data_IF_328230451937
#
_entry.id   IF_328230451937
#
_cell.length_a   1.000
_cell.length_b   1.000
_cell.length_c   1.000
_cell.angle_alpha   90.00
_cell.angle_beta   90.00
_cell.angle_gamma   90.00
#
_symmetry.space_group_name_H-M   'P 1'
#
loop_
_entity.id
_entity.type
_entity.pdbx_description
1 polymer ?
#
# COMPACT_ATOMS: atom_id res chain seq x y z
N UNK A 1 -35.18 0.30 -1.15
CA UNK A 1 -34.20 1.12 -1.05
C UNK A 1 -34.09 2.16 0.02
N UNK A 2 -32.48 1.50 0.52
CA UNK A 2 -31.71 2.25 1.45
C UNK A 2 -30.88 3.84 0.95
N UNK A 3 -32.07 4.79 2.05
CA UNK A 3 -31.51 6.24 1.54
C UNK A 3 -29.78 5.92 1.67
N UNK A 4 -29.03 6.86 0.95
CA UNK A 4 -27.59 7.12 1.19
C UNK A 4 -27.75 8.24 2.43
N UNK A 5 -26.67 7.55 3.65
CA UNK A 5 -27.00 9.17 4.64
C UNK A 5 -25.51 9.47 4.72
N UNK A 6 -25.00 10.81 5.63
CA UNK A 6 -23.96 11.04 5.06
C UNK A 6 -22.78 10.36 6.35
N UNK A 7 -21.43 10.17 5.43
CA UNK A 7 -20.79 9.09 5.82
C UNK A 7 -20.33 8.49 7.49
N UNK A 8 -20.11 9.48 8.60
CA UNK A 8 -20.28 9.25 9.69
C UNK A 8 -21.13 8.84 10.53
N UNK A 9 -22.38 8.90 10.25
CA UNK A 9 -23.63 8.65 10.76
C UNK A 9 -23.84 7.02 10.01
N UNK A 10 -23.51 6.31 8.98
CA UNK A 10 -24.23 5.69 7.89
C UNK A 10 -22.98 4.19 9.04
N UNK A 11 -21.84 4.64 9.31
CA UNK A 11 -20.98 3.51 9.59
C UNK A 11 -21.46 2.65 10.94
N UNK A 12 -21.79 3.75 11.80
CA UNK A 12 -21.95 3.44 13.34
C UNK A 12 -23.49 2.27 13.38
N UNK A 13 -24.47 3.43 12.24
CA UNK A 13 -26.08 2.48 12.03
C UNK A 13 -25.65 1.26 11.27
N UNK A 14 -24.69 0.95 10.28
CA UNK A 14 -24.57 -0.02 9.42
C UNK A 14 -24.13 -1.04 10.52
N UNK A 15 -22.75 -0.73 11.58
CA UNK A 15 -22.54 -1.63 11.92
C UNK A 15 -23.06 -2.40 13.04
N UNK A 16 -24.02 -1.91 13.50
CA UNK A 16 -25.28 -1.85 14.68
C UNK A 16 -26.33 -2.38 13.60
N UNK A 17 -26.36 -2.14 12.58
CA UNK A 17 -27.61 -3.38 11.92
C UNK A 17 -27.13 -4.34 11.36
N UNK A 18 -25.97 -4.52 11.09
CA UNK A 18 -25.31 -5.82 10.43
C UNK A 18 -25.24 -6.52 11.95
N UNK A 19 -25.06 -6.48 13.00
CA UNK A 19 -25.10 -7.03 14.15
C UNK A 19 -26.41 -7.88 14.18
N UNK A 20 -27.16 -7.18 14.10
CA UNK A 20 -29.07 -7.77 14.04
C UNK A 20 -29.30 -8.43 13.02
N UNK A 21 -28.84 -8.41 11.88
CA UNK A 21 -28.91 -8.97 10.50
C UNK A 21 -28.87 -10.32 10.56
N UNK A 22 -30.10 -11.34 9.86
CA UNK A 22 -29.50 -12.27 9.55
C UNK A 22 -30.02 -12.77 8.57
N UNK A 23 -29.77 -11.88 7.71
CA UNK A 23 -30.22 -12.08 5.86
C UNK A 23 -29.51 -10.99 5.37
N UNK A 24 -28.31 -10.85 4.64
CA UNK A 24 -28.08 -9.73 3.57
C UNK A 24 -27.71 -10.41 2.72
N UNK A 25 -28.51 -11.40 2.23
CA UNK A 25 -28.50 -11.67 0.56
C UNK A 25 -29.13 -10.89 -0.32
N UNK A 26 -28.68 -10.26 -1.20
CA UNK A 26 -29.11 -9.44 -2.43
C UNK A 26 -29.01 -8.07 -1.81
N UNK A 27 -28.29 -7.44 -1.35
CA UNK A 27 -28.13 -6.42 -0.27
C UNK A 27 -26.46 -5.22 -1.04
N UNK A 28 -27.10 -4.61 -1.63
CA UNK A 28 -25.92 -3.29 -2.33
C UNK A 28 -25.10 -2.98 -1.57
N UNK A 29 -24.30 -3.51 -1.36
CA UNK A 29 -22.84 -3.01 -0.19
C UNK A 29 -21.31 -2.43 -0.86
N UNK A 30 -21.71 -2.29 -2.19
CA UNK A 30 -20.81 -1.51 -3.20
C UNK A 30 -20.17 -0.01 -2.18
N UNK A 31 -18.85 0.07 -2.50
CA UNK A 31 -17.86 1.24 -2.10
C UNK A 31 -18.37 1.46 -0.67
N UNK A 32 -19.01 0.90 0.11
CA UNK A 32 -19.47 0.95 1.45
C UNK A 32 -17.68 0.88 2.25
N UNK A 33 -17.72 1.74 3.38
CA UNK A 33 -16.52 1.60 4.34
C UNK A 33 -17.23 1.06 5.55
N UNK A 34 -16.49 -0.63 5.62
CA UNK A 34 -16.77 -1.23 6.47
C UNK A 34 -15.06 -1.68 7.28
N UNK A 35 -14.61 -0.77 7.21
CA UNK A 35 -13.56 -0.75 8.25
C UNK A 35 -13.64 -0.79 9.83
N UNK A 36 -13.16 -1.76 10.69
CA UNK A 36 -13.05 -2.45 12.03
C UNK A 36 -14.27 -2.70 12.19
N UNK A 37 -15.76 -3.00 11.49
CA UNK A 37 -16.74 -3.92 11.51
C UNK A 37 -16.45 -5.26 11.91
N UNK A 38 -17.46 -5.75 12.74
CA UNK A 38 -17.59 -6.93 13.13
C UNK A 38 -19.03 -7.19 12.43
N UNK A 39 -19.16 -8.13 11.25
CA UNK A 39 -19.78 -8.36 10.32
C UNK A 39 -19.82 -10.29 10.96
N UNK A 40 -20.83 -10.45 11.84
CA UNK A 40 -21.22 -11.58 12.37
C UNK A 40 -22.78 -11.17 13.36
N UNK A 41 -22.91 -12.50 13.74
CA UNK A 41 -23.72 -12.54 15.22
C UNK A 41 -23.04 -13.22 16.57
N UNK A 42 -23.22 -12.73 17.70
CA UNK A 42 -22.85 -12.77 18.92
C UNK A 42 -23.62 -14.30 19.29
N UNK A 43 -24.59 -14.90 18.65
CA UNK A 43 -25.14 -15.63 19.23
C UNK A 43 -24.66 -17.17 18.24
N UNK A 44 -23.65 -16.99 17.49
CA UNK A 44 -22.60 -17.85 17.06
C UNK A 44 -23.81 -18.60 15.53
N UNK A 45 -24.80 -17.94 15.66
CA UNK A 45 -25.59 -18.01 14.14
C UNK A 45 -24.80 -17.61 13.17
N UNK A 46 -25.27 -17.82 11.67
CA UNK A 46 -24.58 -17.31 10.54
C UNK A 46 -25.68 -16.68 10.01
N UNK A 47 -24.74 -15.27 9.50
CA UNK A 47 -25.46 -14.37 8.43
C UNK A 47 -25.62 -14.88 7.30
N UNK A 48 -26.72 -14.69 6.37
CA UNK A 48 -26.59 -15.55 5.16
C UNK A 48 -26.27 -13.94 4.45
N UNK A 49 -25.29 -14.42 3.14
CA UNK A 49 -24.79 -13.08 1.89
C UNK A 49 -24.90 -13.57 0.62
N UNK A 50 -25.70 -14.50 0.14
CA UNK A 50 -26.06 -14.71 -0.88
C UNK A 50 -26.21 -13.72 -1.55
N UNK A 51 -25.34 -13.54 -2.82
CA UNK A 51 -25.52 -12.38 -3.90
C UNK A 51 -25.02 -10.87 -3.29
N UNK A 52 -24.91 -11.31 -2.29
CA UNK A 52 -24.58 -9.72 -1.50
C UNK A 52 -23.04 -9.37 -2.24
N UNK A 53 -23.37 -7.75 -2.58
CA UNK A 53 -21.82 -7.44 -3.20
C UNK A 53 -21.10 -6.21 -2.20
N UNK A 54 -20.39 -6.62 -2.31
CA UNK A 54 -19.57 -6.20 -1.86
C UNK A 54 -18.33 -4.94 -2.89
N UNK A 55 -18.32 -4.62 -4.28
CA UNK A 55 -17.96 -4.70 -4.86
C UNK A 55 -17.34 -3.08 -4.78
N UNK A 56 -15.91 -2.68 -4.42
CA UNK A 56 -14.94 -1.63 -3.97
C UNK A 56 -15.23 -1.14 -2.60
N UNK A 57 -16.04 -2.24 -1.89
CA UNK A 57 -16.40 -1.70 -0.75
C UNK A 57 -14.70 -1.90 0.08
N UNK A 58 -14.57 -1.45 1.30
CA UNK A 58 -13.37 -1.09 2.29
C UNK A 58 -13.45 -2.12 3.64
N UNK A 59 -12.95 -3.56 3.74
CA UNK A 59 -13.00 -4.24 5.06
C UNK A 59 -12.07 -4.26 5.81
N UNK A 60 -11.01 -3.70 5.86
CA UNK A 60 -10.05 -3.77 6.37
C UNK A 60 -9.88 -3.39 7.87
N UNK A 61 -9.49 -4.95 8.38
CA UNK A 61 -9.30 -4.39 10.10
C UNK A 61 -10.73 -5.16 10.08
N UNK A 62 -11.39 -5.42 9.58
CA UNK A 62 -12.94 -6.36 10.03
C UNK A 62 -12.77 -7.54 10.37
N UNK A 63 -13.56 -7.80 11.42
CA UNK A 63 -14.04 -9.22 11.70
C UNK A 63 -15.29 -9.70 11.20
N UNK A 64 -15.09 -10.77 10.01
CA UNK A 64 -15.77 -11.40 9.47
C UNK A 64 -16.63 -12.69 10.41
N UNK A 65 -17.73 -13.14 10.98
CA UNK A 65 -17.83 -14.72 11.53
C UNK A 65 -19.06 -15.06 11.17
N UNK A 66 -19.18 -16.14 11.21
CA UNK A 66 -20.41 -16.73 11.41
C UNK A 66 -21.25 -16.47 9.47
N UNK A 67 -20.40 -16.21 8.51
CA UNK A 67 -21.08 -15.71 7.38
C UNK A 67 -21.06 -16.44 6.58
N UNK A 68 -22.04 -16.95 6.00
CA UNK A 68 -22.33 -18.18 4.79
C UNK A 68 -22.87 -17.46 3.36
N UNK A 69 -22.28 -17.97 2.70
CA UNK A 69 -23.14 -17.49 1.17
C UNK A 69 -21.97 -17.06 -0.23
N UNK A 70 -22.64 -16.64 -0.96
CA UNK A 70 -21.88 -16.40 -2.33
C UNK A 70 -21.80 -14.84 -2.13
N UNK A 71 -21.17 -14.46 -1.81
CA UNK A 71 -20.84 -13.05 -1.30
C UNK A 71 -19.84 -12.52 -2.60
N UNK A 72 -20.06 -11.19 -3.01
CA UNK A 72 -19.50 -10.77 -4.37
C UNK A 72 -18.57 -9.61 -3.53
N UNK A 73 -17.10 -9.80 -3.26
CA UNK A 73 -16.05 -8.95 -2.55
C UNK A 73 -14.89 -8.87 -4.21
N UNK A 74 -15.46 -8.88 -4.99
CA UNK A 74 -15.08 -7.69 -6.26
C UNK A 74 -14.01 -6.72 -6.28
N UNK A 75 -13.04 -6.21 -6.35
CA UNK A 75 -11.89 -5.75 -5.83
C UNK A 75 -12.09 -4.88 -4.30
N UNK A 76 -12.86 -5.67 -3.55
CA UNK A 76 -12.93 -5.37 -1.80
C UNK A 76 -11.02 -5.17 -1.36
N UNK A 77 -11.46 -4.29 -0.43
CA UNK A 77 -10.04 -4.85 0.31
C UNK A 77 -10.22 -5.05 1.76
N UNK A 78 -9.90 -6.57 1.86
CA UNK A 78 -9.83 -7.05 3.36
C UNK A 78 -8.10 -6.77 3.76
N UNK A 79 -7.52 -5.55 4.04
CA UNK A 79 -6.27 -5.98 4.63
C UNK A 79 -6.73 -6.17 5.89
N UNK A 80 -5.58 -6.74 6.57
CA UNK A 80 -5.61 -7.23 7.97
C UNK A 80 -7.08 -7.41 8.87
N UNK A 81 -7.82 -8.28 7.88
CA UNK A 81 -9.22 -8.43 8.62
C UNK A 81 -8.82 -9.91 8.79
N UNK A 82 -10.18 -10.33 9.57
CA UNK A 82 -10.07 -11.82 10.35
C UNK A 82 -11.60 -12.64 9.65
N UNK A 83 -11.54 -13.13 8.97
CA UNK A 83 -12.62 -14.04 8.46
C UNK A 83 -12.56 -15.15 9.39
N UNK A 84 -13.21 -16.02 9.83
CA UNK A 84 -13.60 -17.05 10.62
C UNK A 84 -15.31 -17.75 10.69
N UNK A 85 -14.80 -19.25 10.70
CA UNK A 85 -16.07 -20.17 10.43
C UNK A 85 -17.42 -20.02 9.78
N UNK A 86 -16.67 -19.30 8.59
CA UNK A 86 -17.88 -19.21 7.40
C UNK A 86 -17.71 -20.07 6.40
N UNK A 87 -18.98 -19.94 5.93
CA UNK A 87 -18.90 -21.05 3.87
C UNK A 87 -19.46 -19.61 2.77
N UNK A 88 -18.05 -19.71 2.48
CA UNK A 88 -18.06 -18.95 1.25
C UNK A 88 -17.96 -19.82 -0.34
N UNK A 89 -18.46 -21.17 -0.27
CA UNK A 89 -18.55 -21.80 -1.22
C UNK A 89 -18.70 -20.96 -2.44
N UNK A 90 -18.10 -21.09 -3.42
CA UNK A 90 -18.82 -20.40 -4.67
C UNK A 90 -18.95 -18.59 -4.69
N UNK A 91 -18.43 -18.02 -3.58
CA UNK A 91 -18.01 -16.88 -3.78
C UNK A 91 -17.36 -16.27 -4.69
N UNK A 92 -16.91 -14.69 -4.73
CA UNK A 92 -15.74 -14.40 -5.26
C UNK A 92 -14.83 -12.84 -5.44
N UNK A 93 -13.36 -12.88 -4.89
CA UNK A 93 -12.71 -12.28 -4.32
C UNK A 93 -11.85 -11.83 -5.43
N UNK A 94 -12.35 -11.70 -6.68
CA UNK A 94 -11.83 -11.21 -7.60
C UNK A 94 -11.18 -9.79 -7.49
N UNK A 95 -10.44 -10.08 -8.02
CA UNK A 95 -9.26 -8.42 -7.66
C UNK A 95 -8.90 -7.94 -6.59
N UNK A 96 -9.60 -8.62 -5.18
CA UNK A 96 -9.76 -8.17 -4.15
C UNK A 96 -8.41 -8.55 -3.48
N UNK A 97 -7.91 -7.17 -2.59
CA UNK A 97 -6.74 -7.26 -1.50
C UNK A 97 -6.94 -7.88 -0.30
N UNK A 98 -6.00 -9.28 0.13
CA UNK A 98 -5.95 -10.09 1.10
C UNK A 98 -4.75 -9.58 1.89
N UNK A 99 -4.50 -8.58 1.42
CA UNK A 99 -2.86 -8.49 2.39
C UNK A 99 -3.16 -8.92 3.94
N UNK A 100 -2.85 -9.62 4.42
CA UNK A 100 -2.45 -9.83 6.31
C UNK A 100 -4.07 -10.22 6.55
N UNK A 101 -4.93 -10.66 5.40
CA UNK A 101 -6.05 -11.45 5.82
C UNK A 101 -6.30 -12.72 6.86
N UNK A 102 -6.47 -13.12 7.52
CA UNK A 102 -6.53 -14.10 8.26
C UNK A 102 -7.99 -15.07 7.93
N UNK A 103 -7.62 -15.98 7.28
CA UNK A 103 -8.88 -17.24 7.20
C UNK A 103 -8.63 -18.52 8.46
N UNK A 104 -9.69 -18.53 8.89
CA UNK A 104 -9.21 -19.55 10.26
C UNK A 104 -10.99 -20.54 10.00
N UNK A 105 -11.18 -21.54 9.93
CA UNK A 105 -12.05 -22.55 9.36
C UNK A 105 -13.33 -22.05 8.25
N UNK A 106 -12.59 -21.87 7.42
CA UNK A 106 -13.50 -21.02 6.22
C UNK A 106 -13.65 -21.86 5.23
N UNK A 107 -14.84 -22.41 4.78
CA UNK A 107 -14.99 -23.11 3.74
C UNK A 107 -14.82 -21.98 2.32
N UNK A 108 -14.01 -22.37 1.16
CA UNK A 108 -13.65 -21.68 0.13
C UNK A 108 -14.11 -22.50 -1.45
N UNK A 109 -14.79 -23.43 -1.44
CA UNK A 109 -15.08 -24.69 -2.49
C UNK A 109 -15.34 -23.75 -3.37
N UNK A 110 -15.00 -23.83 -4.72
CA UNK A 110 -15.80 -23.40 -6.00
C UNK A 110 -15.02 -21.93 -5.89
N UNK A 111 -14.54 -21.32 -4.91
CA UNK A 111 -14.52 -19.73 -4.69
C UNK A 111 -13.77 -19.25 -5.79
N UNK A 112 -13.88 -18.01 -6.18
CA UNK A 112 -13.00 -17.08 -7.57
C UNK A 112 -12.06 -16.31 -6.60
N UNK A 113 -10.69 -16.35 -7.04
CA UNK A 113 -10.03 -15.81 -6.65
C UNK A 113 -8.88 -15.02 -7.77
N UNK A 114 -9.14 -15.34 -9.01
CA UNK A 114 -8.35 -14.40 -10.18
C UNK A 114 -8.42 -13.18 -9.77
N UNK A 115 -7.13 -13.21 -9.81
CA UNK A 115 -6.42 -12.04 -10.09
C UNK A 115 -6.36 -10.89 -8.11
N UNK A 116 -6.44 -11.79 -7.38
CA UNK A 116 -6.57 -11.16 -5.81
C UNK A 116 -5.23 -10.98 -5.71
N UNK A 117 -5.32 -10.40 -4.99
CA UNK A 117 -3.79 -10.14 -4.23
C UNK A 117 -3.16 -10.41 -2.57
N UNK A 118 -2.00 -11.09 -2.99
CA UNK A 118 -1.30 -11.44 -1.22
C UNK A 118 -2.41 -12.26 -0.69
N UNK A 119 -2.92 -12.96 -1.39
CA UNK A 119 -3.35 -14.38 -0.81
C UNK A 119 -2.79 -15.00 -0.21
N UNK A 120 -2.94 -15.44 1.14
CA UNK A 120 -2.64 -16.39 1.94
C UNK A 120 -2.09 -17.47 1.80
N UNK A 121 -0.99 -17.93 2.07
CA UNK A 121 -0.39 -19.20 1.69
C UNK A 121 -0.79 -20.84 1.95
N UNK A 122 -1.91 -20.59 3.17
CA UNK A 122 -2.72 -21.53 3.40
C UNK A 122 -3.42 -21.56 2.39
N UNK A 123 -4.18 -20.53 2.28
CA UNK A 123 -5.35 -20.55 1.16
C UNK A 123 -4.99 -20.93 -0.49
N UNK A 124 -3.86 -20.34 -0.96
CA UNK A 124 -2.96 -20.72 -2.12
C UNK A 124 -2.91 -22.28 -1.74
N UNK A 125 -3.04 -23.13 -0.99
CA UNK A 125 -2.25 -24.41 -1.42
C UNK A 125 -3.35 -25.04 -1.37
N UNK A 126 -4.31 -24.80 -0.55
CA UNK A 126 -6.13 -25.56 -0.77
C UNK A 126 -6.20 -25.22 -2.03
N UNK A 127 -6.37 -24.28 -2.73
CA UNK A 127 -6.91 -24.07 -4.21
C UNK A 127 -6.32 -24.49 -5.54
N UNK A 128 -4.76 -24.79 -5.07
CA UNK A 128 -4.39 -25.54 -6.19
C UNK A 128 -4.75 -27.21 -6.13
N UNK A 129 -4.95 -27.52 -4.73
CA UNK A 129 -5.37 -28.96 -4.52
C UNK A 129 -7.22 -29.55 -4.97
N UNK A 130 -7.50 -28.52 -4.93
CA UNK A 130 -9.12 -28.72 -5.42
C UNK A 130 -9.63 -29.09 -6.92
N UNK A 131 -8.95 -27.87 -7.70
CA UNK A 131 -9.12 -28.60 -9.14
C UNK A 131 -8.25 -28.37 -10.24
N UNK A 132 -7.23 -28.51 -10.03
CA UNK A 132 -5.78 -28.96 -10.61
C UNK A 132 -5.54 -27.77 -11.57
N UNK A 133 -6.01 -26.86 -11.63
CA UNK A 133 -5.79 -25.96 -12.47
C UNK A 133 -5.53 -24.88 -11.71
N UNK A 134 -4.07 -23.75 -11.93
CA UNK A 134 -3.29 -23.07 -10.81
C UNK A 134 -4.81 -21.87 -11.83
N UNK A 135 -5.05 -21.09 -10.11
CA UNK A 135 -6.01 -20.08 -10.17
C UNK A 135 -5.11 -18.64 -10.84
N UNK A 136 -3.80 -19.00 -10.95
CA UNK A 136 -2.77 -17.56 -11.11
C UNK A 136 -3.21 -17.64 -12.81
N UNK A 137 -3.15 -16.45 -13.80
CA UNK A 137 -2.63 -16.69 -15.16
C UNK A 137 -1.51 -17.22 -14.60
N UNK A 138 -1.24 -17.88 -15.85
CA UNK A 138 0.56 -18.34 -15.85
C UNK A 138 1.40 -17.10 -15.87
N UNK A 139 1.95 -16.36 -15.01
CA UNK A 139 3.34 -16.27 -14.42
C UNK A 139 3.79 -17.97 -13.47
N UNK A 140 4.52 -18.57 -14.02
CA UNK A 140 4.78 -19.53 -13.00
C UNK A 140 4.79 -18.82 -10.96
N UNK A 141 4.48 -20.16 -10.64
CA UNK A 141 5.06 -19.90 -9.24
C UNK A 141 6.44 -19.71 -9.37
N UNK A 142 6.79 -18.49 -8.71
CA UNK A 142 8.24 -18.07 -8.82
C UNK A 142 8.29 -19.21 -7.22
N UNK A 143 8.90 -20.50 -7.84
CA UNK A 143 8.99 -21.24 -6.96
C UNK A 143 10.69 -20.16 -5.96
N UNK A 144 9.91 -20.32 -4.92
CA UNK A 144 11.56 -20.46 -4.30
C UNK A 144 12.33 -20.34 -4.49
N UNK A 145 12.91 -20.12 -6.20
CA UNK A 145 14.43 -19.98 -6.19
C UNK A 145 15.04 -18.63 -5.71
N UNK A 146 15.27 -19.21 -4.34
CA UNK A 146 16.34 -18.51 -3.25
C UNK A 146 17.75 -18.63 -4.71
N UNK A 147 18.07 -17.23 -5.32
CA UNK A 147 18.99 -16.98 -6.52
C UNK A 147 18.55 -16.27 -6.92
N UNK A 148 17.99 -15.07 -6.94
CA UNK A 148 18.33 -13.28 -7.46
C UNK A 148 17.88 -12.95 -6.68
N UNK A 149 18.50 -12.03 -5.55
CA UNK A 149 17.83 -10.96 -4.95
C UNK A 149 16.71 -10.16 -6.08
N UNK A 150 16.00 -9.86 -5.66
CA UNK A 150 14.97 -9.08 -6.45
C UNK A 150 15.43 -7.98 -6.41
N UNK A 151 16.41 -7.23 -7.85
CA UNK A 151 16.96 -6.20 -7.91
C UNK A 151 16.24 -4.85 -8.15
N UNK A 152 15.38 -5.11 -8.01
CA UNK A 152 14.16 -3.52 -8.11
C UNK A 152 14.28 -2.40 -7.14
N UNK A 153 14.65 -1.28 -7.32
CA UNK A 153 14.67 -0.24 -6.20
C UNK A 153 13.35 0.68 -6.78
N UNK A 154 12.54 1.36 -5.91
CA UNK A 154 11.71 2.00 -5.66
C UNK A 154 12.29 3.87 -5.69
N UNK A 155 11.51 4.16 -6.89
CA UNK A 155 11.68 5.51 -6.50
C UNK A 155 10.87 6.73 -6.76
N UNK A 156 10.57 7.34 -5.24
CA UNK A 156 9.94 8.04 -4.85
C UNK A 156 10.27 9.60 -4.95
N UNK A 157 9.26 9.75 -6.05
CA UNK A 157 9.77 11.76 -6.51
C UNK A 157 8.51 12.38 -6.91
N UNK A 158 8.57 13.64 -6.74
CA UNK A 158 7.57 14.21 -7.24
C UNK A 158 7.77 14.59 -8.23
N UNK A 159 6.15 14.30 -9.35
CA UNK A 159 5.51 14.00 -10.55
C UNK A 159 6.25 15.76 -11.38
N UNK A 160 6.40 17.00 -10.50
CA UNK A 160 6.92 18.31 -11.32
C UNK A 160 8.07 17.97 -10.92
N UNK A 161 8.93 18.42 -11.85
CA UNK A 161 10.32 18.75 -11.02
C UNK A 161 10.83 20.19 -12.23
N UNK A 162 12.15 20.49 -11.50
CA UNK A 162 13.29 21.74 -12.06
C UNK A 162 14.07 20.35 -13.09
N UNK A 163 14.37 21.04 -14.52
CA UNK A 163 15.17 20.35 -15.47
C UNK A 163 16.68 20.07 -14.98
N UNK A 164 16.96 20.99 -13.50
CA UNK A 164 18.02 20.07 -13.04
C UNK A 164 17.59 18.79 -11.95
N UNK A 165 16.49 18.68 -11.20
CA UNK A 165 16.11 17.92 -10.36
C UNK A 165 15.62 16.54 -11.53
N UNK A 166 15.43 16.83 -13.02
CA UNK A 166 14.90 15.90 -13.85
C UNK A 166 16.16 15.45 -14.29
N UNK A 167 16.97 16.02 -14.59
CA UNK A 167 18.56 15.42 -14.94
C UNK A 167 18.92 14.37 -14.01
N UNK A 168 19.25 14.94 -13.03
CA UNK A 168 19.73 14.33 -11.15
C UNK A 168 19.00 12.87 -11.14
N UNK A 169 17.35 12.63 -11.37
CA UNK A 169 16.42 11.72 -11.09
C UNK A 169 17.32 10.61 -12.05
N UNK A 170 17.41 10.83 -13.66
CA UNK A 170 17.97 10.61 -14.78
C UNK A 170 19.15 9.74 -14.83
N UNK A 171 20.03 10.90 -13.93
CA UNK A 171 21.48 9.94 -13.46
C UNK A 171 21.34 8.88 -12.68
N UNK A 172 20.75 9.18 -11.85
CA UNK A 172 20.56 8.23 -10.66
C UNK A 172 20.02 6.71 -11.20
N UNK A 173 19.17 6.53 -11.78
CA UNK A 173 18.58 5.70 -13.01
C UNK A 173 19.33 5.02 -13.49
N UNK A 174 20.18 5.74 -14.39
CA UNK A 174 21.04 5.46 -15.57
C UNK A 174 22.46 4.21 -14.79
N UNK A 175 22.61 4.94 -13.32
CA UNK A 175 23.99 4.51 -12.92
C UNK A 175 23.09 3.48 -11.94
N UNK A 176 22.09 3.46 -11.08
CA UNK A 176 21.34 1.98 -10.49
C UNK A 176 21.13 1.00 -11.64
N UNK A 177 20.74 1.37 -13.05
CA UNK A 177 20.49 0.41 -14.31
C UNK A 177 21.50 -0.26 -14.46
N UNK A 178 22.92 0.59 -14.64
CA UNK A 178 24.15 0.06 -15.11
C UNK A 178 24.75 -1.13 -14.11
N UNK A 179 24.31 -1.04 -12.79
CA UNK A 179 24.28 -1.73 -11.92
C UNK A 179 23.44 -3.15 -11.69
N UNK A 180 22.86 -2.92 -12.48
CA UNK A 180 21.87 -4.35 -12.56
C UNK A 180 20.23 -4.04 -11.88
N UNK A 181 20.01 -2.97 -11.42
CA UNK A 181 19.34 -2.91 -10.64
C UNK A 181 17.95 -2.35 -11.61
N UNK A 182 16.83 -2.97 -11.28
CA UNK A 182 15.35 -2.03 -12.02
C UNK A 182 15.00 -1.40 -10.93
N UNK A 183 14.59 -0.15 -12.14
CA UNK A 183 14.23 1.33 -11.36
C UNK A 183 12.60 1.01 -11.77
N UNK A 184 11.66 1.49 -10.57
CA UNK A 184 10.55 1.31 -10.12
C UNK A 184 9.70 2.57 -10.01
N UNK A 185 9.26 3.60 -10.56
CA UNK A 185 8.52 4.34 -10.13
C UNK A 185 6.72 5.00 -10.53
N UNK A 186 6.40 5.49 -9.86
CA UNK A 186 4.62 6.05 -10.39
C UNK A 186 5.10 7.00 -11.53
N UNK A 187 4.21 7.02 -12.37
CA UNK A 187 3.94 8.28 -13.43
C UNK A 187 2.41 8.49 -13.05
N UNK A 188 2.36 9.26 -13.34
CA UNK A 188 0.82 10.73 -13.23
C UNK A 188 -0.26 10.19 -14.07
N UNK A 189 -0.01 9.57 -14.98
CA UNK A 189 -0.69 8.80 -16.31
C UNK A 189 -1.22 7.49 -15.94
N UNK A 190 -0.15 7.07 -14.77
CA UNK A 190 -0.89 5.20 -13.86
C UNK A 190 -1.55 5.73 -12.99
N UNK A 191 -2.23 6.82 -12.60
CA UNK A 191 -3.25 6.94 -11.57
C UNK A 191 -4.31 6.73 -11.76
N UNK A 192 -5.13 5.53 -11.59
CA UNK A 192 -6.40 5.35 -11.69
C UNK A 192 -7.32 6.52 -10.66
N UNK A 193 -8.26 6.79 -10.68
CA UNK A 193 -9.11 7.58 -10.27
C UNK A 193 -9.59 6.73 -8.43
N UNK A 194 -9.29 5.95 -8.65
CA UNK A 194 -9.11 5.07 -7.26
C UNK A 194 -8.24 4.09 -6.78
N UNK A 195 -7.70 4.17 -5.94
CA UNK A 195 -6.70 3.22 -4.96
C UNK A 195 -5.52 3.42 -5.44
N UNK A 196 -4.56 4.15 -5.72
CA UNK A 196 -3.21 5.21 -6.30
C UNK A 196 -2.34 4.70 -4.91
N UNK A 197 -2.74 4.39 -3.75
CA UNK A 197 -1.62 4.24 -1.91
C UNK A 197 -2.03 2.47 -2.29
N UNK A 198 -2.54 1.66 -3.03
CA UNK A 198 -2.84 0.40 -2.97
C UNK A 198 -1.53 0.15 -3.85
N UNK A 199 -1.71 0.42 -5.42
CA UNK A 199 -0.72 0.30 -6.09
C UNK A 199 0.65 1.25 -5.92
N UNK A 200 0.92 1.88 -4.80
CA UNK A 200 2.26 2.31 -4.96
C UNK A 200 2.39 1.60 -4.02
N UNK A 201 1.86 0.95 -2.50
CA UNK A 201 2.40 0.01 -2.02
C UNK A 201 2.69 -1.08 -2.47
N UNK A 202 1.85 -2.05 -3.42
CA UNK A 202 2.38 -3.29 -4.45
C UNK A 202 3.86 -2.83 -5.12
N UNK A 203 4.17 -1.41 -5.65
CA UNK A 203 5.26 -1.93 -6.57
C UNK A 203 6.56 -1.15 -5.12
N UNK A 204 6.19 -0.37 -3.81
CA UNK A 204 7.47 -0.47 -3.19
C UNK A 204 7.55 -2.17 -2.28
N UNK A 205 6.23 -2.88 -1.93
CA UNK A 205 6.58 -4.55 -1.67
C UNK A 205 6.83 -5.01 -2.79
N UNK A 206 7.04 -5.08 -3.41
CA UNK A 206 7.59 -5.51 -4.80
C UNK A 206 9.29 -5.22 -5.07
N UNK A 207 9.83 -3.59 -4.39
CA UNK A 207 10.66 -3.23 -4.50
C UNK A 207 11.94 -3.91 -3.44
N UNK A 208 12.78 -4.33 -3.44
CA UNK A 208 13.95 -4.28 -2.31
C UNK A 208 14.82 -3.65 -2.01
N UNK A 209 14.49 -1.90 -2.40
CA UNK A 209 15.51 -0.78 -2.14
C UNK A 209 14.17 -0.06 -1.86
N UNK A 210 15.12 1.42 -1.60
CA UNK A 210 13.95 2.71 -2.40
C UNK A 210 15.17 3.69 -2.22
N UNK A 211 14.65 4.53 -3.30
CA UNK A 211 15.36 5.95 -3.49
C UNK A 211 14.21 7.18 -3.41
N UNK A 212 14.60 7.91 -2.39
CA UNK A 212 13.41 8.91 -2.35
C UNK A 212 13.99 10.54 -2.23
N UNK A 213 13.62 11.01 -3.57
CA UNK A 213 14.05 12.84 -3.72
C UNK A 213 12.74 13.64 -3.09
N UNK A 214 13.41 14.71 -2.25
CA UNK A 214 13.07 15.27 -1.45
C UNK A 214 13.58 17.14 -1.80
N UNK A 215 12.87 16.99 -3.15
CA UNK A 215 13.20 18.29 -3.62
C UNK A 215 12.29 19.61 -3.03
N UNK A 216 12.83 20.46 -3.08
CA UNK A 216 11.95 21.75 -2.60
C UNK A 216 10.60 22.39 -3.56
N UNK A 217 9.32 21.68 -2.71
CA UNK A 217 8.00 21.65 -3.69
C UNK A 217 7.09 22.79 -3.28
N UNK A 218 7.00 22.93 -2.26
CA UNK A 218 6.55 24.15 -1.30
C UNK A 218 6.96 25.02 -0.21
N UNK A 219 6.95 26.44 -1.32
CA UNK A 219 7.72 27.65 0.00
C UNK A 219 6.63 27.62 0.87
N UNK A 220 7.15 28.08 2.56
CA UNK A 220 6.43 28.54 2.87
C UNK A 220 6.56 30.23 3.74
N UNK A 221 6.55 31.30 3.10
CA UNK A 221 6.84 32.61 3.28
C UNK A 221 6.78 33.01 4.82
N UNK A 222 5.38 32.96 5.18
CA UNK A 222 4.66 33.22 6.89
C UNK A 222 4.03 32.29 7.26
N UNK A 223 4.57 31.54 8.54
CA UNK A 223 3.90 30.92 8.85
C UNK A 223 4.09 30.61 10.24
N UNK A 224 2.63 30.33 11.15
CA UNK A 224 3.01 29.82 12.21
C UNK A 224 3.02 28.37 12.21
N UNK A 225 4.45 27.57 13.03
CA UNK A 225 3.77 26.40 13.45
C UNK A 225 3.41 25.78 14.77
N UNK A 226 3.03 24.81 15.30
CA UNK A 226 2.65 24.69 16.60
C UNK A 226 2.15 25.58 16.61
N UNK A 227 0.89 26.21 16.58
CA UNK A 227 0.49 27.63 16.97
C UNK A 227 -0.02 27.25 18.65
N UNK A 228 0.39 28.54 19.28
CA UNK A 228 -0.40 28.17 20.88
C UNK A 228 0.05 27.01 21.63
N UNK A 229 1.41 26.76 21.44
CA UNK A 229 1.85 25.63 22.06
C UNK A 229 3.41 26.28 22.82
N UNK A 230 3.90 25.66 23.55
CA UNK A 230 5.25 26.13 24.30
C UNK A 230 5.97 25.68 23.17
N UNK A 231 6.12 25.28 21.76
CA UNK A 231 7.19 24.81 21.10
C UNK A 231 6.47 25.94 19.89
N UNK A 232 5.98 26.69 19.68
CA UNK A 232 5.35 27.56 18.70
C UNK A 232 6.76 28.72 18.00
N UNK A 233 6.55 28.07 16.81
CA UNK A 233 7.98 28.87 16.02
C UNK A 233 7.40 29.48 14.77
N UNK A 234 7.69 30.68 14.62
CA UNK A 234 7.64 31.22 13.21
C UNK A 234 8.29 30.66 11.66
N UNK A 235 7.69 30.62 11.15
CA UNK A 235 8.45 30.11 9.69
C UNK A 235 8.61 31.33 8.79
N UNK A 236 9.82 31.50 7.87
CA UNK A 236 9.63 32.23 6.97
C UNK A 236 10.41 31.68 6.07
N UNK A 237 10.50 31.05 4.71
CA UNK A 237 10.97 30.66 3.50
C UNK A 237 11.57 29.33 4.10
N UNK A 238 10.60 28.86 4.72
CA UNK A 238 10.70 26.97 4.98
C UNK A 238 10.27 26.55 3.51
N UNK A 239 11.49 25.16 3.04
CA UNK A 239 10.52 24.52 1.77
C UNK A 239 10.33 22.98 2.47
N UNK A 240 9.18 22.52 1.71
CA UNK A 240 8.91 21.02 2.32
C UNK A 240 8.81 20.57 0.72
N UNK A 241 9.04 19.02 0.73
CA UNK A 241 9.12 18.13 0.04
C UNK A 241 7.40 17.58 -0.30
N UNK A 242 7.09 16.94 -0.95
CA UNK A 242 5.55 16.63 -1.81
C UNK A 242 5.61 15.49 -0.34
N UNK A 243 3.93 16.06 0.30
CA UNK A 243 3.60 14.64 1.21
C UNK A 243 3.60 13.05 0.73
N UNK A 244 3.47 13.26 -0.39
CA UNK A 244 3.93 11.52 -0.52
C UNK A 244 4.64 10.94 -0.35
N UNK A 245 6.26 12.03 -0.68
CA UNK A 245 7.36 10.99 -0.16
C UNK A 245 7.06 10.78 1.28
N UNK A 246 6.60 11.28 2.34
CA UNK A 246 6.55 11.00 3.35
C UNK A 246 5.86 9.28 3.51
N UNK A 247 4.74 9.43 2.62
CA UNK A 247 3.71 8.58 2.87
C UNK A 247 4.26 7.02 2.06
N UNK A 248 5.22 7.28 1.10
CA UNK A 248 5.62 6.38 0.71
C UNK A 248 7.15 5.64 1.56
N UNK A 249 7.66 6.60 2.00
CA UNK A 249 8.87 6.48 2.72
C UNK A 249 8.75 5.88 3.88
N UNK A 250 7.57 6.20 4.73
CA UNK A 250 6.77 5.64 5.77
C UNK A 250 6.19 3.90 5.40
N UNK A 251 6.16 3.82 4.24
CA UNK A 251 5.64 2.35 3.57
C UNK A 251 7.08 1.50 3.67
N UNK A 252 7.78 2.10 2.76
CA UNK A 252 9.18 1.47 3.05
C UNK A 252 9.77 1.27 4.23
N UNK A 253 9.70 2.02 5.35
CA UNK A 253 10.06 2.02 6.65
C UNK A 253 9.38 0.67 7.23
N UNK A 254 8.37 0.62 7.41
CA UNK A 254 7.39 -0.38 7.83
C UNK A 254 8.12 -2.02 7.08
N UNK A 255 8.21 -1.76 5.81
CA UNK A 255 9.12 -3.17 5.35
C UNK A 255 10.48 -3.35 5.51
N UNK A 256 10.98 -2.36 6.24
CA UNK A 256 12.30 -3.15 6.71
C UNK A 256 12.91 -2.39 5.81
N UNK A 257 13.00 -1.60 4.65
CA UNK A 257 13.73 -1.69 3.53
C UNK A 257 15.25 -0.95 3.36
N UNK A 258 15.92 -1.05 2.96
CA UNK A 258 17.40 -0.06 2.87
C UNK A 258 16.87 1.25 2.08
N UNK A 259 16.99 2.59 2.54
CA UNK A 259 16.16 3.27 2.00
C UNK A 259 17.41 4.90 1.95
N UNK A 260 17.34 4.94 0.96
CA UNK A 260 18.45 6.66 0.64
C UNK A 260 17.57 7.36 0.00
N UNK A 261 17.37 8.47 1.11
CA UNK A 261 17.05 10.01 1.09
C UNK A 261 18.22 10.80 0.05
N UNK A 262 17.69 11.55 -0.86
CA UNK A 262 18.23 12.30 -1.80
C UNK A 262 17.31 13.48 -1.68
N UNK A 263 18.29 14.58 -0.85
CA UNK A 263 17.50 15.46 -0.79
C UNK A 263 17.63 17.43 -0.88
N UNK A 264 17.44 18.05 -0.92
CA UNK A 264 17.69 19.43 -1.31
C UNK A 264 18.20 19.87 0.53
N UNK A 265 19.63 20.38 0.75
CA UNK A 265 19.55 20.79 1.99
C UNK A 265 18.78 21.44 2.74
N UNK A 266 18.26 22.43 2.15
CA UNK A 266 17.13 23.04 2.62
C UNK A 266 15.63 22.62 3.18
N UNK A 267 15.95 21.26 2.87
CA UNK A 267 14.89 20.20 3.39
C UNK A 267 14.89 19.76 4.19
N UNK A 268 14.36 20.41 5.82
CA UNK A 268 15.32 19.25 7.00
C UNK A 268 13.74 19.26 7.92
N UNK A 269 12.94 18.58 7.48
CA UNK A 269 11.56 18.46 8.47
C UNK A 269 10.57 16.76 7.81
N UNK A 270 9.89 16.32 8.92
CA UNK A 270 9.48 14.95 8.38
C UNK A 270 10.96 14.11 8.30
N UNK A 271 10.27 12.96 7.32
CA UNK A 271 11.30 11.67 7.26
C UNK A 271 12.52 11.98 6.48
N UNK A 272 12.60 13.74 5.74
CA UNK A 272 13.73 14.56 5.48
C UNK A 272 14.68 15.15 6.75
N UNK A 273 14.44 14.78 8.10
CA UNK A 273 15.12 15.39 8.94
C UNK A 273 16.29 14.64 9.26
N UNK A 274 17.18 15.53 9.23
CA UNK A 274 19.17 14.90 8.84
C UNK A 274 18.91 14.09 10.38
N UNK A 275 18.27 14.23 11.60
CA UNK A 275 18.39 13.61 12.77
C UNK A 275 17.46 12.53 12.98
N UNK A 276 16.60 12.18 11.71
CA UNK A 276 16.02 10.92 11.50
C UNK A 276 16.76 9.77 11.24
N UNK A 277 17.90 9.18 11.88
CA UNK A 277 18.73 8.48 11.85
C UNK A 277 18.53 7.08 11.09
N UNK A 278 17.43 6.80 10.53
CA UNK A 278 17.27 5.25 10.03
C UNK A 278 17.31 5.11 8.55
N UNK A 279 17.75 6.36 7.85
CA UNK A 279 17.99 6.29 6.47
C UNK A 279 19.26 6.75 5.85
N UNK A 280 19.93 6.43 4.74
CA UNK A 280 20.98 7.13 4.80
C UNK A 280 20.81 8.46 3.27
N UNK A 281 21.77 9.30 3.76
CA UNK A 281 21.17 10.81 3.34
C UNK A 281 22.13 11.22 2.36
N UNK A 282 22.00 11.74 1.57
CA UNK A 282 22.78 12.29 0.60
C UNK A 282 22.36 13.24 -0.20
N UNK A 283 23.19 14.77 0.67
CA UNK A 283 22.44 16.02 0.30
C UNK A 283 22.93 16.12 -1.23
N UNK A 284 21.47 16.77 -1.97
CA UNK A 284 22.22 17.65 -3.46
C UNK A 284 22.85 18.73 -3.09
N UNK A 285 24.16 18.73 -4.40
CA UNK A 285 24.77 19.65 -4.50
C UNK A 285 24.55 20.79 -5.79
N UNK A 286 24.61 21.73 -5.36
CA UNK A 286 24.48 22.30 -6.63
C UNK A 286 25.82 22.57 -7.71
N UNK A 287 26.98 22.45 -6.86
CA UNK A 287 27.91 22.50 -7.49
C UNK A 287 28.65 21.09 -8.51
N UNK A 288 27.95 19.79 -7.32
CA UNK A 288 28.52 18.74 -8.23
C UNK A 288 27.88 18.16 -10.02
N UNK A 289 28.75 17.65 -10.69
CA UNK A 289 27.75 16.82 -11.69
C UNK A 289 26.65 16.27 -11.46
N UNK A 290 25.55 16.45 -11.62
CA UNK A 290 24.31 15.18 -11.46
C UNK A 290 25.03 13.60 -11.37
N UNK A 291 25.77 13.34 -12.09
CA UNK A 291 26.24 12.10 -12.10
C UNK A 291 27.18 11.40 -11.32
N UNK A 292 28.25 12.45 -10.73
CA UNK A 292 29.08 12.42 -9.43
C UNK A 292 28.57 12.23 -7.88
N UNK A 293 26.90 12.82 -8.47
CA UNK A 293 26.29 12.80 -7.26
C UNK A 293 25.46 11.64 -7.02
N UNK A 294 25.48 10.49 -8.20
CA UNK A 294 24.46 9.51 -7.97
C UNK A 294 25.78 8.25 -7.59
N UNK A 295 27.01 8.51 -7.47
CA UNK A 295 28.69 7.91 -7.45
C UNK A 295 28.79 8.29 -5.76
N UNK A 296 28.01 8.92 -4.96
CA UNK A 296 28.64 9.54 -4.03
C UNK A 296 29.06 8.71 -2.69
N UNK A 297 29.83 8.77 -1.48
CA UNK A 297 29.64 7.70 -0.33
C UNK A 297 28.43 7.12 -0.18
N UNK A 298 27.43 8.02 -0.06
CA UNK A 298 26.35 7.58 1.08
C UNK A 298 25.56 6.61 0.02
N UNK A 299 25.63 6.61 -1.49
CA UNK A 299 24.94 5.78 -2.08
C UNK A 299 25.72 4.69 -2.26
N UNK A 300 26.87 4.51 -2.49
CA UNK A 300 28.09 3.35 -1.94
C UNK A 300 27.61 2.44 -1.01
N UNK A 301 27.73 2.92 0.15
CA UNK A 301 27.12 2.74 1.57
C UNK A 301 25.46 1.82 1.38
N UNK A 302 24.67 3.03 0.96
CA UNK A 302 23.13 2.22 0.45
C UNK A 302 23.51 0.90 0.02
N UNK A 303 24.10 1.03 -1.55
CA UNK A 303 24.02 -0.09 -2.07
C UNK A 303 24.82 -1.62 -1.47
N UNK A 304 25.83 -1.05 -0.75
CA UNK A 304 26.38 -2.23 0.48
C UNK A 304 25.16 -2.77 0.96
N UNK A 305 24.20 -2.70 1.49
CA UNK A 305 23.15 -2.58 2.30
C UNK A 305 21.86 -4.12 1.54
N UNK A 306 21.93 -3.39 -0.03
CA UNK A 306 20.98 -4.40 -0.71
C UNK A 306 21.52 -5.62 -1.15
N UNK A 307 23.09 -5.64 -1.00
CA UNK A 307 23.60 -6.56 -1.70
C UNK A 307 24.09 -7.63 -0.66
N UNK A 308 23.88 -7.56 0.28
CA UNK A 308 23.95 -8.50 1.97
C UNK A 308 22.46 -9.36 1.78
#
# INVERSE_FOLDING_TARGET
MLKVLPTGVFQKTLADGLAYAVNLSNVDLQRTNLQDTYLGRKDGTSILMDNTDLFLSDLSYALIEHVDGKAIFYRSILFCSQIKNCDFSGATFREADLTNTCFKNVILKDADFTGAINIPEAIAKELVLSDGKSIYPHEEPVSAKHSTLDKSIFFSMPSVMSKENELLTKDYKAYLKGLGYDVIYYIKDDYPSFGQLNRIREKILASSAMVAFGFKQTNIHDATFRPQTNNEEKWNDKWLATPWNEIEVGMGLMKGMPILLVKDPHIDMGIFDSNLSECFVANVSTDDDSRKQAQNKEVVKWLSKITL
#
